data_IF_875400001298
#
_entry.id   IF_875400001298
#
_cell.length_a   1.000
_cell.length_b   1.000
_cell.length_c   1.000
_cell.angle_alpha   90.00
_cell.angle_beta   90.00
_cell.angle_gamma   90.00
#
_symmetry.space_group_name_H-M   'P 1'
#
loop_
_entity.id
_entity.type
_entity.pdbx_description
1 polymer ?
#
# COMPACT_ATOMS: atom_id res chain seq x y z
N UNK A 1 -10.13 28.96 57.39
CA UNK A 1 -9.98 28.20 56.00
C UNK A 1 -11.30 27.88 55.05
N UNK A 2 -11.92 28.68 54.96
CA UNK A 2 -13.02 28.89 54.11
C UNK A 2 -12.51 29.87 52.50
N UNK A 3 -11.56 30.49 52.47
CA UNK A 3 -10.65 31.60 51.95
C UNK A 3 -10.26 30.86 50.53
N UNK A 4 -9.44 29.22 50.79
CA UNK A 4 -8.55 28.81 50.05
C UNK A 4 -9.53 27.86 49.03
N UNK A 5 -10.53 27.37 49.72
CA UNK A 5 -11.29 26.87 48.52
C UNK A 5 -12.12 27.54 47.46
N UNK A 6 -12.88 28.78 47.97
CA UNK A 6 -13.43 29.71 46.74
C UNK A 6 -12.00 29.94 46.24
N UNK A 7 -10.97 30.18 45.67
CA UNK A 7 -9.17 30.06 45.42
C UNK A 7 -9.19 29.03 44.35
N UNK A 8 -9.86 27.62 45.23
CA UNK A 8 -9.49 26.31 44.13
C UNK A 8 -10.43 26.34 43.23
N UNK A 9 -11.71 26.36 43.39
CA UNK A 9 -12.64 26.27 42.60
C UNK A 9 -12.80 27.54 41.33
N UNK A 10 -12.27 28.50 41.54
CA UNK A 10 -12.45 30.07 40.68
C UNK A 10 -11.26 29.30 39.41
N UNK A 11 -9.92 28.26 40.32
CA UNK A 11 -8.85 28.35 39.27
C UNK A 11 -9.73 26.83 38.46
N UNK A 12 -9.96 25.71 39.08
CA UNK A 12 -10.94 25.05 38.22
C UNK A 12 -11.76 25.81 37.04
N UNK A 13 -12.82 26.20 37.59
CA UNK A 13 -13.81 27.07 36.75
C UNK A 13 -12.81 27.96 35.07
N UNK A 14 -12.03 28.70 35.61
CA UNK A 14 -10.99 29.27 34.42
C UNK A 14 -10.05 28.45 33.63
N UNK A 15 -9.96 27.17 34.57
CA UNK A 15 -9.41 25.96 33.51
C UNK A 15 -10.47 25.16 32.77
N UNK A 16 -11.05 25.14 32.46
CA UNK A 16 -12.73 24.63 32.33
C UNK A 16 -12.83 25.56 31.06
N UNK A 17 -13.16 26.91 31.06
CA UNK A 17 -13.29 27.99 30.08
C UNK A 17 -12.33 27.84 29.31
N UNK A 18 -10.63 27.54 29.27
CA UNK A 18 -9.85 27.89 28.59
C UNK A 18 -10.16 26.42 27.60
N UNK A 19 -10.80 25.27 28.26
CA UNK A 19 -10.79 24.34 27.28
C UNK A 19 -11.78 24.15 26.30
N UNK A 20 -12.76 24.81 26.45
CA UNK A 20 -14.06 25.47 25.50
C UNK A 20 -13.42 26.13 24.27
N UNK A 21 -12.59 26.99 24.44
CA UNK A 21 -12.40 27.68 23.36
C UNK A 21 -11.07 27.32 22.01
N UNK A 22 -10.54 25.89 22.43
CA UNK A 22 -9.40 25.71 21.72
C UNK A 22 -10.10 24.36 20.56
N UNK A 23 -11.75 24.36 20.35
CA UNK A 23 -12.49 23.89 18.76
C UNK A 23 -12.67 24.72 17.72
N UNK A 24 -12.33 26.48 18.16
CA UNK A 24 -12.81 27.60 17.30
C UNK A 24 -11.88 27.92 16.28
N UNK A 25 -11.36 27.12 15.48
CA UNK A 25 -10.83 27.03 13.92
C UNK A 25 -9.95 28.63 14.31
N UNK A 26 -9.03 28.09 13.87
CA UNK A 26 -7.87 29.91 14.16
C UNK A 26 -7.57 30.68 15.02
N UNK A 27 -6.87 30.30 16.36
CA UNK A 27 -6.91 31.42 17.00
C UNK A 27 -5.37 31.78 17.25
N UNK A 28 -4.80 32.84 16.22
CA UNK A 28 -3.57 33.60 16.47
C UNK A 28 -3.61 33.78 18.03
N UNK A 29 -2.37 33.43 18.71
CA UNK A 29 -2.03 33.96 20.52
C UNK A 29 -3.24 34.97 21.19
N UNK A 30 -4.18 34.46 21.78
CA UNK A 30 -4.87 35.41 22.35
C UNK A 30 -4.43 35.95 24.02
N UNK A 31 -3.77 36.70 24.14
CA UNK A 31 -3.36 37.12 25.42
C UNK A 31 -4.67 37.28 26.54
N UNK A 32 -4.32 36.60 27.79
CA UNK A 32 -6.14 36.83 28.68
C UNK A 32 -6.80 37.97 28.43
N UNK A 33 -5.85 39.15 28.66
CA UNK A 33 -6.15 40.47 28.22
C UNK A 33 -7.25 41.26 27.37
N UNK A 34 -7.47 39.95 25.88
CA UNK A 34 -8.04 40.61 25.24
C UNK A 34 -9.33 39.65 24.08
N UNK A 35 -9.74 38.89 25.11
CA UNK A 35 -11.42 38.85 25.19
C UNK A 35 -12.31 39.80 24.66
N UNK A 36 -13.11 39.92 23.52
CA UNK A 36 -13.90 41.18 23.48
C UNK A 36 -14.97 40.65 24.05
N UNK A 37 -15.54 42.06 24.58
CA UNK A 37 -16.66 42.02 25.42
C UNK A 37 -17.89 41.23 24.66
N UNK A 38 -18.22 40.66 23.64
CA UNK A 38 -19.30 40.14 22.57
C UNK A 38 -18.01 38.82 22.03
N UNK A 39 -17.94 37.64 22.42
CA UNK A 39 -18.00 36.60 22.48
C UNK A 39 -19.16 35.83 22.38
N UNK A 40 -19.75 35.47 21.22
CA UNK A 40 -20.91 34.94 20.76
C UNK A 40 -20.60 33.24 20.45
N UNK A 41 -20.38 32.28 21.05
CA UNK A 41 -20.33 31.09 20.93
C UNK A 41 -20.96 30.84 19.27
N UNK A 42 -20.06 30.02 18.30
CA UNK A 42 -20.97 29.71 17.34
C UNK A 42 -22.07 28.43 18.08
N UNK A 43 -23.31 28.97 18.23
CA UNK A 43 -24.36 28.00 18.59
C UNK A 43 -24.99 26.78 17.24
N UNK A 44 -24.35 25.40 17.97
CA UNK A 44 -24.42 24.51 17.60
C UNK A 44 -23.47 23.82 16.35
N UNK A 45 -22.47 23.43 16.68
CA UNK A 45 -21.68 23.15 15.73
C UNK A 45 -21.74 22.40 14.96
N UNK A 46 -21.17 22.28 14.31
CA UNK A 46 -20.85 20.44 13.16
C UNK A 46 -20.06 19.81 13.77
N UNK A 47 -19.74 18.58 13.60
CA UNK A 47 -19.11 17.62 13.61
C UNK A 47 -19.30 16.28 12.28
N UNK A 48 -18.69 15.66 12.15
CA UNK A 48 -18.30 14.70 11.76
C UNK A 48 -17.28 13.36 11.34
N UNK A 49 -17.46 12.45 11.43
CA UNK A 49 -16.81 11.21 11.22
C UNK A 49 -15.74 10.92 9.83
N UNK A 50 -14.91 11.21 9.98
CA UNK A 50 -13.65 10.60 8.58
C UNK A 50 -13.51 8.85 8.90
N UNK A 51 -14.03 8.38 8.01
CA UNK A 51 -13.14 7.14 7.51
C UNK A 51 -12.31 7.10 6.83
N UNK A 52 -10.97 6.70 6.64
CA UNK A 52 -9.71 6.58 5.69
C UNK A 52 -9.68 4.93 5.67
N UNK A 53 -9.28 4.76 4.37
CA UNK A 53 -9.75 3.29 3.57
C UNK A 53 -8.26 3.07 2.87
N UNK A 54 -7.78 2.53 3.38
CA UNK A 54 -5.75 2.39 3.17
C UNK A 54 -6.10 1.32 2.54
N UNK A 55 -5.14 1.15 1.27
CA UNK A 55 -4.51 -0.37 0.54
C UNK A 55 -3.46 -0.06 -0.77
N UNK A 56 -3.22 -1.08 -0.85
CA UNK A 56 -1.97 -0.91 -1.86
C UNK A 56 -2.58 -0.40 -3.53
N UNK A 57 -1.61 0.33 -4.22
CA UNK A 57 -2.17 1.48 -4.91
C UNK A 57 -2.88 0.50 -6.03
N UNK A 58 -2.64 -0.53 -7.02
CA UNK A 58 -3.11 -0.86 -7.91
C UNK A 58 -4.15 -1.63 -6.93
N UNK A 59 -4.84 -2.05 -6.04
CA UNK A 59 -5.92 -2.76 -5.61
C UNK A 59 -6.80 -2.23 -5.76
N UNK A 60 -8.27 -3.10 -6.40
CA UNK A 60 -9.70 -2.57 -7.19
C UNK A 60 -10.38 -2.38 -5.65
N UNK A 61 -10.21 -1.39 -5.04
CA UNK A 61 -11.32 -1.10 -4.13
C UNK A 61 -12.68 -1.98 -3.42
N UNK A 62 -12.32 -2.95 -2.63
CA UNK A 62 -13.50 -3.18 -2.14
C UNK A 62 -14.84 -2.38 -1.74
N UNK A 63 -16.14 -2.93 -1.98
CA UNK A 63 -16.92 -2.26 -1.53
C UNK A 63 -16.38 -2.50 0.49
N UNK A 64 -17.01 -1.25 1.16
CA UNK A 64 -17.27 -1.43 2.74
C UNK A 64 -18.09 -0.09 3.52
N UNK A 65 -18.93 -1.35 4.24
CA UNK A 65 -20.00 0.04 4.65
C UNK A 65 -19.50 0.04 5.89
N UNK A 66 -19.37 1.44 6.59
CA UNK A 66 -18.80 2.12 8.26
C UNK A 66 -19.89 2.28 8.96
N UNK A 67 -20.12 1.74 9.97
CA UNK A 67 -21.37 2.18 10.75
C UNK A 67 -20.84 2.79 12.48
N UNK A 68 -21.46 3.37 12.65
CA UNK A 68 -21.00 3.91 14.14
C UNK A 68 -22.05 4.18 15.17
N UNK A 69 -21.23 3.37 16.20
CA UNK A 69 -21.91 3.53 17.58
C UNK A 69 -21.26 5.03 18.43
N UNK A 70 -22.76 5.15 18.95
CA UNK A 70 -22.23 6.24 20.00
C UNK A 70 -22.98 5.87 21.58
N UNK A 71 -22.11 5.00 22.03
CA UNK A 71 -22.52 4.75 23.72
C UNK A 71 -22.31 5.76 24.62
N UNK A 72 -23.56 5.78 25.37
CA UNK A 72 -23.63 7.01 26.48
C UNK A 72 -23.22 6.46 27.54
N UNK A 73 -22.46 7.51 28.45
CA UNK A 73 -21.35 7.00 29.48
C UNK A 73 -21.89 7.90 30.69
N UNK A 74 -22.19 9.41 30.38
CA UNK A 74 -22.45 9.80 31.62
C UNK A 74 -23.42 11.13 31.04
N UNK A 75 -24.54 11.23 31.96
CA UNK A 75 -25.28 12.27 31.38
C UNK A 75 -24.80 13.53 32.77
N UNK A 76 -25.53 14.84 32.29
CA UNK A 76 -25.76 15.85 33.24
C UNK A 76 -26.63 15.45 34.66
N UNK A 77 -26.19 16.46 35.84
CA UNK A 77 -26.34 16.31 37.04
C UNK A 77 -27.96 15.93 37.33
N UNK A 78 -28.91 15.66 37.87
CA UNK A 78 -30.15 15.25 37.39
C UNK A 78 -30.79 14.67 36.37
N UNK A 79 -30.12 14.06 35.20
CA UNK A 79 -31.08 13.38 34.60
C UNK A 79 -30.14 11.60 34.18
N UNK A 80 -30.90 10.61 34.11
CA UNK A 80 -30.03 9.58 34.04
C UNK A 80 -30.32 9.13 32.69
N UNK A 81 -28.54 8.82 32.62
CA UNK A 81 -27.77 7.47 31.21
C UNK A 81 -28.12 7.46 30.57
N UNK A 82 -29.98 6.90 30.57
CA UNK A 82 -30.68 6.27 29.66
C UNK A 82 -31.68 7.79 28.74
N UNK A 83 -32.11 8.51 29.63
CA UNK A 83 -32.57 9.94 29.21
C UNK A 83 -31.61 10.29 28.18
N UNK A 84 -30.16 10.08 28.38
CA UNK A 84 -29.86 10.91 27.02
C UNK A 84 -29.88 10.47 25.24
N UNK A 85 -29.74 11.30 24.92
CA UNK A 85 -30.51 11.53 23.28
C UNK A 85 -29.76 10.29 22.95
N UNK A 86 -30.06 9.25 21.93
CA UNK A 86 -29.51 8.38 21.28
C UNK A 86 -29.16 9.21 19.74
N UNK A 87 -27.38 9.43 19.81
CA UNK A 87 -26.65 9.66 18.71
C UNK A 87 -26.60 8.65 17.15
N UNK A 88 -27.22 8.97 16.20
CA UNK A 88 -27.38 8.40 14.86
C UNK A 88 -26.66 9.63 13.76
N UNK A 89 -26.10 8.74 12.70
CA UNK A 89 -25.55 9.12 11.56
C UNK A 89 -25.19 7.95 10.68
N UNK A 90 -25.40 8.56 9.14
CA UNK A 90 -25.68 7.72 8.20
C UNK A 90 -24.39 7.01 7.85
N UNK A 91 -24.10 5.89 7.80
CA UNK A 91 -23.33 4.66 7.60
C UNK A 91 -22.06 5.89 5.80
N UNK A 92 -20.92 5.47 6.00
CA UNK A 92 -20.37 6.02 5.35
C UNK A 92 -19.71 5.00 4.60
N UNK A 93 -19.94 4.49 3.18
CA UNK A 93 -19.97 3.91 2.05
C UNK A 93 -18.94 4.28 0.70
N UNK A 94 -17.90 2.98 1.07
CA UNK A 94 -17.42 2.64 -0.25
C UNK A 94 -17.78 1.71 -1.00
N UNK A 95 -17.89 2.26 -2.25
CA UNK A 95 -18.48 1.33 -3.54
C UNK A 95 -16.99 0.51 -3.93
N UNK A 96 -17.41 -0.54 -4.57
CA UNK A 96 -16.51 -1.59 -5.13
C UNK A 96 -16.12 -0.91 -6.42
N UNK A 97 -14.55 -0.69 -6.34
CA UNK A 97 -14.13 -0.34 -7.57
C UNK A 97 -13.71 1.43 -7.19
N UNK A 98 -14.22 2.02 -6.26
CA UNK A 98 -14.20 3.34 -6.30
C UNK A 98 -12.61 4.03 -6.07
N UNK A 99 -12.40 4.97 -6.51
CA UNK A 99 -10.91 5.46 -6.92
C UNK A 99 -10.88 7.21 -6.49
N UNK A 100 -12.13 7.72 -6.22
CA UNK A 100 -12.19 8.71 -5.75
C UNK A 100 -11.68 9.30 -4.48
N UNK A 101 -10.76 10.41 -4.53
CA UNK A 101 -10.05 11.08 -3.50
C UNK A 101 -8.95 10.05 -3.26
N UNK A 102 -8.06 9.90 -4.01
CA UNK A 102 -7.07 9.55 -3.39
C UNK A 102 -5.84 10.28 -2.82
N UNK A 103 -5.40 10.17 -1.70
CA UNK A 103 -4.36 10.63 -0.93
C UNK A 103 -2.72 10.48 -2.05
N UNK A 104 -2.65 11.38 -3.04
CA UNK A 104 -1.45 11.18 -3.61
C UNK A 104 -0.02 11.68 -3.26
N UNK A 105 0.11 12.06 -1.95
CA UNK A 105 1.71 12.09 -1.35
C UNK A 105 2.21 10.26 -1.17
N UNK A 106 1.41 9.48 -1.52
CA UNK A 106 1.80 8.33 -1.15
C UNK A 106 1.99 7.29 -2.52
N UNK A 107 3.70 6.92 -2.63
CA UNK A 107 3.50 6.51 -4.20
C UNK A 107 3.34 5.00 -3.87
N UNK A 108 2.89 4.70 -3.01
CA UNK A 108 3.09 2.84 -3.28
C UNK A 108 1.43 2.09 -2.40
N UNK A 109 0.48 3.32 -2.09
CA UNK A 109 -0.93 2.71 -0.91
C UNK A 109 -1.36 4.06 -1.51
N UNK A 110 -2.26 3.61 -2.22
CA UNK A 110 -4.23 4.49 -2.13
C UNK A 110 -4.96 4.54 -0.56
N UNK A 111 -5.28 5.68 -0.91
CA UNK A 111 -5.96 6.14 1.00
C UNK A 111 -7.34 6.80 0.20
N UNK A 112 -8.30 5.91 0.28
CA UNK A 112 -9.70 7.10 0.28
C UNK A 112 -10.08 7.10 1.67
N UNK A 113 -10.61 8.73 1.55
CA UNK A 113 -11.20 9.42 2.49
C UNK A 113 -12.62 9.66 2.37
N UNK A 114 -13.34 9.50 3.11
CA UNK A 114 -14.76 10.09 3.25
C UNK A 114 -15.41 10.26 4.58
N UNK A 115 -16.25 11.31 4.82
CA UNK A 115 -16.95 11.64 5.77
C UNK A 115 -17.95 11.75 6.07
N UNK A 116 -19.10 11.45 7.28
CA UNK A 116 -20.10 11.64 7.85
C UNK A 116 -20.94 13.05 6.98
N UNK A 117 -22.33 12.75 7.49
CA UNK A 117 -22.97 13.87 7.44
C UNK A 117 -22.74 14.37 8.73
N UNK A 118 -23.29 15.50 9.44
CA UNK A 118 -22.74 15.77 10.89
C UNK A 118 -24.12 15.14 11.76
N UNK A 119 -23.08 14.60 12.55
CA UNK A 119 -23.92 13.45 13.69
C UNK A 119 -24.76 14.38 14.85
N UNK A 120 -24.11 16.01 14.76
CA UNK A 120 -24.70 16.35 16.12
C UNK A 120 -26.31 16.89 15.64
N UNK A 121 -27.14 16.36 14.20
CA UNK A 121 -28.09 16.87 13.90
C UNK A 121 -29.30 16.06 14.56
N UNK A 122 -28.89 14.86 15.19
CA UNK A 122 -29.87 14.05 15.74
C UNK A 122 -29.91 14.19 17.09
N UNK A 123 -28.77 14.82 17.68
CA UNK A 123 -28.80 15.52 19.28
C UNK A 123 -29.58 16.42 19.06
N UNK A 124 -29.08 17.53 18.55
CA UNK A 124 -30.50 18.75 18.12
C UNK A 124 -31.82 19.41 17.88
N UNK A 125 -32.12 17.79 17.26
CA UNK A 125 -33.59 17.20 17.27
C UNK A 125 -34.20 17.28 17.96
N UNK A 126 -33.13 16.07 19.23
CA UNK A 126 -33.76 16.04 20.51
C UNK A 126 -33.72 16.77 21.28
N UNK A 127 -33.16 17.91 21.82
CA UNK A 127 -32.55 18.85 22.38
C UNK A 127 -34.12 20.09 22.35
N UNK A 128 -34.58 19.98 21.07
CA UNK A 128 -35.59 20.73 20.42
C UNK A 128 -37.24 19.81 20.95
N UNK A 129 -37.33 18.65 21.02
CA UNK A 129 -38.20 17.44 21.14
C UNK A 129 -38.25 17.23 22.94
N UNK A 130 -37.18 16.74 23.36
CA UNK A 130 -37.29 16.49 24.78
C UNK A 130 -37.54 16.98 25.76
N UNK A 131 -38.06 17.01 26.65
CA UNK A 131 -38.55 17.62 27.90
C UNK A 131 -37.93 16.96 28.79
N UNK A 132 -37.00 16.29 28.45
CA UNK A 132 -36.02 15.78 29.77
C UNK A 132 -34.70 16.49 29.36
N UNK A 133 -33.96 16.97 28.72
CA UNK A 133 -32.94 18.22 27.95
C UNK A 133 -32.48 18.69 29.21
N UNK A 134 -31.48 18.60 29.30
CA UNK A 134 -30.93 20.27 30.59
C UNK A 134 -29.01 20.65 30.13
N UNK A 135 -29.31 21.64 30.68
CA UNK A 135 -27.73 22.20 30.85
C UNK A 135 -27.04 21.66 31.29
N UNK A 136 -25.50 20.98 30.71
CA UNK A 136 -24.51 20.37 31.71
C UNK A 136 -23.61 19.56 30.28
N UNK A 137 -22.66 18.82 30.72
CA UNK A 137 -22.27 17.67 29.67
C UNK A 137 -22.76 16.37 29.32
N UNK A 138 -22.80 16.12 28.15
CA UNK A 138 -23.02 14.88 27.69
C UNK A 138 -21.85 14.13 27.08
N UNK A 139 -21.63 12.46 28.17
CA UNK A 139 -20.37 12.29 27.62
C UNK A 139 -20.79 10.65 26.54
N UNK A 140 -20.41 10.42 25.67
CA UNK A 140 -20.32 9.41 25.02
C UNK A 140 -19.30 8.98 24.49
N UNK A 141 -19.09 7.58 24.22
CA UNK A 141 -17.71 6.82 23.52
C UNK A 141 -18.38 6.52 22.18
N UNK A 142 -17.82 6.18 21.15
CA UNK A 142 -17.54 6.43 19.80
C UNK A 142 -16.37 5.33 18.91
N UNK A 143 -17.25 4.38 18.46
CA UNK A 143 -16.68 3.46 17.44
C UNK A 143 -17.14 3.09 16.69
N UNK A 144 -16.48 2.41 15.60
CA UNK A 144 -16.87 2.46 14.12
C UNK A 144 -16.81 0.60 13.94
N UNK A 145 -17.78 0.55 12.94
CA UNK A 145 -17.81 -1.13 12.75
C UNK A 145 -17.91 -1.38 10.95
N UNK A 146 -17.14 -1.35 10.42
CA UNK A 146 -17.31 -2.16 9.15
C UNK A 146 -17.05 -3.48 8.56
N UNK A 147 -17.99 -3.28 7.72
CA UNK A 147 -18.17 -4.24 6.88
C UNK A 147 -18.00 -4.48 5.74
N UNK A 148 -17.12 -5.48 5.57
CA UNK A 148 -15.84 -5.57 3.44
C UNK A 148 -16.88 -6.44 2.92
N UNK A 149 -16.68 -6.46 1.27
CA UNK A 149 -17.12 -7.60 0.79
C UNK A 149 -15.25 -7.90 0.14
N UNK A 150 -15.20 -8.58 0.62
CA UNK A 150 -13.33 -8.83 0.08
C UNK A 150 -13.70 -9.64 -1.36
N UNK A 151 -12.70 -9.43 -2.19
CA UNK A 151 -12.07 -10.22 -3.29
C UNK A 151 -12.12 -11.13 -3.63
N UNK A 152 -11.25 -12.05 -2.30
CA UNK A 152 -10.77 -12.82 -2.33
C UNK A 152 -10.92 -13.54 -0.73
N UNK A 153 -11.12 -14.93 -0.18
CA UNK A 153 -11.15 -15.38 0.83
C UNK A 153 -9.66 -15.26 1.64
N UNK A 154 -8.43 -14.94 1.08
CA UNK A 154 -7.23 -14.70 1.82
C UNK A 154 -6.89 -13.61 1.83
N UNK A 155 -7.77 -12.34 1.33
CA UNK A 155 -7.56 -11.29 1.59
C UNK A 155 -7.38 -10.76 3.07
N UNK A 156 -6.89 -9.54 3.48
CA UNK A 156 -6.93 -9.34 5.01
C UNK A 156 -7.74 -8.04 5.00
N UNK A 157 -8.58 -7.95 5.99
CA UNK A 157 -9.04 -6.68 6.23
C UNK A 157 -8.77 -6.56 7.50
N UNK A 158 -8.34 -5.14 7.67
CA UNK A 158 -8.21 -4.75 9.65
C UNK A 158 -8.75 -3.58 9.86
N UNK A 159 -9.89 -3.90 10.32
CA UNK A 159 -10.69 -2.68 10.75
C UNK A 159 -10.20 -1.87 11.78
N UNK A 160 -10.49 -0.07 11.84
CA UNK A 160 -10.36 0.74 13.36
C UNK A 160 -10.65 0.35 14.31
N UNK A 161 -9.92 -0.29 15.39
CA UNK A 161 -10.18 -0.24 16.68
C UNK A 161 -10.36 0.77 17.69
N UNK A 162 -10.07 1.90 16.91
CA UNK A 162 -10.13 3.42 17.41
C UNK A 162 -11.08 3.60 18.36
N UNK A 163 -11.13 4.06 19.44
CA UNK A 163 -12.36 4.90 20.57
C UNK A 163 -12.10 6.29 20.66
N UNK A 164 -12.93 7.14 20.96
CA UNK A 164 -13.17 7.93 20.98
C UNK A 164 -13.93 8.63 21.99
N UNK A 165 -14.01 9.00 23.19
CA UNK A 165 -14.74 9.94 23.76
C UNK A 165 -15.47 11.46 23.11
N UNK A 166 -16.43 11.81 23.48
CA UNK A 166 -17.32 12.56 22.76
C UNK A 166 -17.72 13.40 23.90
N UNK A 167 -17.62 14.33 24.72
CA UNK A 167 -17.92 15.42 25.91
C UNK A 167 -19.11 16.63 24.36
N UNK A 168 -20.49 16.65 24.77
CA UNK A 168 -21.57 17.70 24.33
C UNK A 168 -21.79 18.70 25.29
N UNK A 169 -21.25 19.75 25.42
CA UNK A 169 -21.54 20.59 26.42
C UNK A 169 -22.88 21.45 26.03
N UNK A 170 -24.21 21.56 26.69
CA UNK A 170 -24.96 22.42 26.21
C UNK A 170 -25.49 23.37 27.55
N UNK A 171 -25.53 24.51 26.95
CA UNK A 171 -26.08 25.97 27.62
C UNK A 171 -27.87 26.17 27.45
N UNK A 172 -28.58 26.87 28.03
CA UNK A 172 -29.17 27.89 27.73
C UNK A 172 -29.24 29.11 27.78
N UNK A 173 -30.15 29.56 26.32
CA UNK A 173 -29.74 31.17 25.85
C UNK A 173 -30.75 31.84 26.75
N UNK A 174 -30.54 33.17 26.92
CA UNK A 174 -31.50 34.38 27.41
C UNK A 174 -33.12 33.99 27.05
N UNK A 175 -33.55 33.39 26.25
CA UNK A 175 -34.70 32.96 25.45
C UNK A 175 -35.52 31.42 26.47
N UNK A 176 -34.54 30.53 27.35
CA UNK A 176 -34.69 29.37 27.61
C UNK A 176 -34.83 28.25 26.89
N UNK A 177 -34.12 28.40 25.46
CA UNK A 177 -33.80 27.65 24.88
C UNK A 177 -32.60 26.69 24.81
N UNK A 178 -32.42 25.40 24.64
CA UNK A 178 -31.42 24.87 24.63
C UNK A 178 -29.98 24.64 23.47
N UNK A 179 -28.99 25.24 23.55
CA UNK A 179 -27.78 25.19 22.87
C UNK A 179 -26.90 24.04 22.92
N UNK A 180 -26.25 23.90 21.40
CA UNK A 180 -24.60 22.65 22.17
C UNK A 180 -23.81 24.15 22.21
N UNK A 181 -23.17 24.71 23.34
CA UNK A 181 -22.08 25.92 23.60
C UNK A 181 -20.93 24.71 22.92
N UNK A 182 -20.38 23.65 22.65
CA UNK A 182 -18.98 23.51 22.26
C UNK A 182 -19.26 21.78 22.35
N UNK A 183 -18.01 21.12 21.77
CA UNK A 183 -17.20 19.69 21.74
C UNK A 183 -16.35 19.78 22.42
N UNK A 184 -15.64 18.68 23.34
CA UNK A 184 -14.45 17.99 22.96
C UNK A 184 -13.98 16.53 22.50
N UNK A 185 -13.64 16.42 21.53
CA UNK A 185 -13.63 14.86 21.43
C UNK A 185 -11.82 14.63 21.31
N UNK A 186 -11.40 13.19 22.03
CA UNK A 186 -10.96 12.82 22.71
C UNK A 186 -10.42 11.00 21.87
N UNK A 187 -9.45 11.65 21.61
CA UNK A 187 -8.84 9.77 20.90
C UNK A 187 -8.43 9.14 22.12
N UNK A 188 -8.82 8.25 22.73
CA UNK A 188 -9.01 6.96 24.19
C UNK A 188 -7.87 6.15 23.38
N UNK A 189 -8.44 5.64 22.18
CA UNK A 189 -7.33 4.73 21.46
C UNK A 189 -6.94 4.55 20.06
N UNK A 190 -6.32 4.17 19.49
CA UNK A 190 -5.53 4.30 18.49
C UNK A 190 -6.45 2.89 17.42
N UNK A 191 -6.17 3.02 16.29
CA UNK A 191 -6.64 2.32 14.86
C UNK A 191 -6.03 0.72 15.35
N UNK A 192 -5.08 0.49 16.05
CA UNK A 192 -4.85 -0.82 16.80
C UNK A 192 -5.64 -1.11 18.11
N UNK A 193 -6.19 -0.63 18.33
CA UNK A 193 -7.19 -0.90 19.91
C UNK A 193 -5.98 -0.15 21.10
N UNK A 194 -4.90 0.06 20.69
CA UNK A 194 -3.94 0.94 22.03
C UNK A 194 -4.34 2.31 22.94
N UNK A 195 -4.54 2.35 23.93
CA UNK A 195 -4.81 3.26 24.61
C UNK A 195 -3.62 4.36 24.49
N UNK A 196 -3.85 5.49 24.00
CA UNK A 196 -3.23 6.89 23.08
C UNK A 196 -2.89 7.26 24.81
N UNK A 197 -2.90 7.01 25.66
CA UNK A 197 -1.69 7.45 26.98
C UNK A 197 -1.99 8.98 27.14
N UNK A 198 -2.21 9.52 26.13
CA UNK A 198 -1.81 11.33 26.13
C UNK A 198 -3.30 11.68 25.71
N UNK A 199 -4.68 11.17 26.05
CA UNK A 199 -5.86 11.77 25.62
C UNK A 199 -6.06 13.12 24.62
N UNK A 200 -5.43 12.54 23.71
CA UNK A 200 -5.46 13.45 22.47
C UNK A 200 -6.98 14.02 21.77
N UNK A 201 -6.77 15.12 22.22
CA UNK A 201 -7.73 16.34 21.59
C UNK A 201 -7.34 16.25 19.91
N UNK A 202 -8.78 16.03 19.30
CA UNK A 202 -9.20 15.87 17.72
C UNK A 202 -10.18 17.29 17.36
N UNK A 203 -9.92 17.64 16.68
CA UNK A 203 -10.87 18.73 15.95
C UNK A 203 -12.10 18.03 15.02
N UNK A 204 -12.99 17.95 15.51
CA UNK A 204 -14.48 16.81 14.66
C UNK A 204 -15.19 18.56 13.85
N UNK A 205 -14.74 19.14 13.16
CA UNK A 205 -15.22 19.92 12.39
C UNK A 205 -15.18 19.48 11.01
N UNK A 206 -16.20 19.32 10.48
CA UNK A 206 -16.70 18.76 9.18
C UNK A 206 -15.48 19.54 8.07
N UNK A 207 -14.73 18.76 7.29
CA UNK A 207 -13.62 19.36 6.43
C UNK A 207 -14.42 19.29 5.29
N UNK A 208 -13.54 19.74 3.96
CA UNK A 208 -14.11 19.79 2.45
C UNK A 208 -13.64 18.47 1.78
N UNK A 209 -15.27 18.10 1.21
CA UNK A 209 -15.36 16.45 0.53
C UNK A 209 -14.47 16.45 -0.82
N UNK A 210 -13.89 17.97 -1.29
CA UNK A 210 -13.50 18.69 -2.34
C UNK A 210 -11.90 18.34 -1.77
N UNK A 211 -10.75 17.59 -2.48
CA UNK A 211 -9.42 17.98 -2.26
C UNK A 211 -8.63 16.64 -1.61
N UNK A 212 -8.11 15.64 -1.72
CA UNK A 212 -7.77 14.73 -1.33
C UNK A 212 -6.57 14.65 -0.68
N UNK A 213 -6.31 15.96 0.44
CA UNK A 213 -5.52 16.19 1.21
C UNK A 213 -5.79 15.93 2.81
N UNK A 214 -5.13 14.90 3.58
CA UNK A 214 -5.35 14.85 4.57
C UNK A 214 -6.09 15.70 5.79
N UNK A 215 -5.36 17.47 5.58
CA UNK A 215 -5.55 18.56 6.54
C UNK A 215 -6.99 18.75 6.04
N UNK A 216 -8.07 18.54 5.04
CA UNK A 216 -9.47 18.98 4.83
C UNK A 216 -10.21 18.08 5.23
N UNK A 217 -10.03 17.24 6.02
CA UNK A 217 -11.11 16.11 7.00
C UNK A 217 -11.31 16.32 8.59
N UNK A 218 -12.31 15.62 9.24
CA UNK A 218 -12.39 15.83 10.76
C UNK A 218 -11.23 15.37 11.04
N UNK A 219 -11.03 15.48 12.41
CA UNK A 219 -9.60 14.71 13.03
C UNK A 219 -10.47 13.50 13.68
N UNK A 220 -11.82 13.42 14.05
CA UNK A 220 -12.67 12.13 14.53
C UNK A 220 -12.50 11.57 13.57
N UNK A 221 -11.32 10.21 13.23
CA UNK A 221 -11.04 9.71 12.34
C UNK A 221 -10.47 8.05 12.59
N UNK A 222 -11.16 6.80 11.75
CA UNK A 222 -11.20 5.55 11.84
C UNK A 222 -10.68 5.03 10.58
N UNK A 223 -9.48 4.38 10.68
CA UNK A 223 -8.25 4.13 9.61
C UNK A 223 -9.16 2.92 9.41
N UNK A 224 -9.65 2.16 7.95
CA UNK A 224 -9.22 0.68 7.58
C UNK A 224 -8.26 0.16 7.19
N UNK A 225 -7.49 -0.68 7.03
CA UNK A 225 -6.69 -1.25 6.17
C UNK A 225 -7.38 -2.73 5.82
N UNK A 226 -7.03 -2.40 3.60
CA UNK A 226 -7.14 -3.90 3.20
C UNK A 226 -6.03 -4.06 2.83
N UNK A 227 -5.44 -5.67 2.47
CA UNK A 227 -4.49 -6.26 1.98
C UNK A 227 -5.01 -7.33 1.02
N UNK A 228 -4.68 -7.13 -0.24
CA UNK A 228 -5.34 -7.75 -0.98
C UNK A 228 -3.59 -8.82 -1.30
N UNK A 229 -4.46 -9.96 -1.82
CA UNK A 229 -3.18 -11.15 -2.45
C UNK A 229 -3.30 -10.92 -4.11
N UNK A 230 -1.55 -10.91 -4.94
CA UNK A 230 -1.62 -10.65 -5.79
C UNK A 230 -2.50 -12.14 -6.77
N UNK A 231 -2.48 -11.68 -8.08
CA UNK A 231 -2.95 -12.77 -8.73
C UNK A 231 -4.02 -12.60 -9.02
N UNK A 232 -4.83 -13.30 -10.37
CA UNK A 232 -6.66 -13.81 -10.01
C UNK A 232 -7.52 -14.48 -9.87
N UNK A 233 -6.41 -15.36 -8.77
CA UNK A 233 -6.85 -16.15 -7.95
C UNK A 233 -7.62 -16.04 -7.03
N UNK A 234 -9.18 -16.41 -6.89
CA UNK A 234 -9.89 -17.26 -5.05
C UNK A 234 -8.43 -18.28 -4.71
N UNK A 235 -7.85 -17.99 -3.43
CA UNK A 235 -7.03 -19.18 -3.41
C UNK A 235 -8.18 -19.78 -2.59
N UNK A 236 -8.85 -19.92 -2.72
CA UNK A 236 -10.10 -21.44 -1.83
C UNK A 236 -8.96 -22.92 -2.00
N UNK A 237 -7.62 -22.55 -2.60
CA UNK A 237 -6.76 -23.74 -3.15
C UNK A 237 -6.78 -24.61 -4.49
N UNK A 238 -5.79 -24.28 -5.06
CA UNK A 238 -5.15 -25.77 -5.09
C UNK A 238 -3.99 -25.46 -3.89
N UNK A 239 -3.53 -26.65 -3.72
CA UNK A 239 -2.32 -26.87 -3.31
C UNK A 239 -1.30 -27.39 -3.64
N UNK A 240 -1.19 -26.82 -5.03
CA UNK A 240 0.43 -27.00 -5.97
C UNK A 240 -0.42 -25.89 -7.36
N UNK A 241 0.07 -25.16 -7.77
CA UNK A 241 -0.36 -24.08 -8.25
C UNK A 241 -0.24 -24.72 -9.76
N UNK A 242 -1.29 -24.47 -10.62
CA UNK A 242 -1.64 -25.75 -11.99
C UNK A 242 -0.91 -24.45 -13.06
N UNK A 243 0.21 -25.49 -13.82
CA UNK A 243 0.91 -24.07 -15.29
C UNK A 243 0.30 -23.55 -15.81
N UNK A 244 -1.06 -24.70 -16.15
CA UNK A 244 -1.97 -24.31 -17.50
C UNK A 244 -2.87 -23.23 -17.03
N UNK A 245 -3.34 -23.25 -15.93
CA UNK A 245 -3.80 -22.24 -15.33
C UNK A 245 -3.39 -21.10 -14.49
N UNK A 246 -3.90 -19.50 -15.24
CA UNK A 246 -3.01 -18.80 -14.75
C UNK A 246 -3.94 -18.00 -13.86
N UNK A 247 -5.09 -18.74 -13.38
CA UNK A 247 -5.72 -18.48 -11.91
C UNK A 247 -4.87 -19.00 -10.68
N UNK A 248 -3.96 -19.76 -11.16
CA UNK A 248 -3.60 -20.79 -9.78
C UNK A 248 -1.72 -20.39 -9.16
N UNK A 249 -1.75 -18.93 -9.60
CA UNK A 249 -0.76 -18.60 -9.01
C UNK A 249 -0.33 -16.90 -8.91
N UNK A 250 0.01 -15.77 -8.32
CA UNK A 250 -0.16 -14.60 -7.92
C UNK A 250 1.20 -14.49 -9.08
N UNK A 251 2.26 -14.92 -9.28
CA UNK A 251 3.19 -14.72 -10.39
C UNK A 251 4.05 -15.71 -10.98
N UNK A 252 4.36 -15.80 -12.35
CA UNK A 252 5.32 -16.97 -13.28
C UNK A 252 6.26 -16.13 -13.44
N UNK A 253 7.07 -17.53 -14.10
CA UNK A 253 8.50 -17.16 -14.93
C UNK A 253 8.51 -18.23 -15.71
N UNK A 254 8.45 -18.44 -16.70
CA UNK A 254 8.33 -19.37 -18.16
C UNK A 254 9.94 -19.73 -18.66
N UNK A 255 10.53 -20.83 -18.78
CA UNK A 255 11.55 -20.71 -19.71
C UNK A 255 11.15 -21.06 -21.08
N UNK A 256 11.43 -20.75 -22.04
CA UNK A 256 11.46 -21.58 -23.82
C UNK A 256 12.69 -21.70 -24.36
N UNK A 257 13.03 -22.54 -24.98
CA UNK A 257 14.50 -22.31 -26.12
C UNK A 257 13.80 -22.49 -27.41
N UNK A 258 15.00 -22.11 -27.74
CA UNK A 258 14.92 -21.87 -29.45
C UNK A 258 16.63 -22.32 -29.53
N UNK A 259 17.28 -23.76 -30.58
CA UNK A 259 18.18 -24.05 -30.71
C UNK A 259 18.06 -24.96 -32.25
N UNK A 260 19.34 -24.90 -32.77
CA UNK A 260 19.37 -26.11 -34.15
C UNK A 260 20.11 -26.80 -33.48
N UNK A 261 19.67 -28.51 -33.55
CA UNK A 261 20.12 -29.75 -32.83
C UNK A 261 20.03 -29.95 -31.21
N UNK A 262 20.55 -30.63 -31.19
CA UNK A 262 20.69 -31.13 -29.75
C UNK A 262 20.76 -30.32 -28.73
N UNK A 263 21.17 -28.82 -28.55
CA UNK A 263 21.60 -27.78 -27.56
C UNK A 263 20.90 -27.64 -26.41
N UNK A 264 21.01 -28.08 -25.37
CA UNK A 264 19.44 -27.65 -24.47
C UNK A 264 20.45 -26.62 -23.21
N UNK A 265 19.79 -26.24 -23.19
CA UNK A 265 20.10 -24.81 -22.03
C UNK A 265 19.01 -24.67 -20.86
N UNK A 266 20.29 -25.13 -19.49
CA UNK A 266 19.65 -24.55 -18.32
C UNK A 266 20.12 -23.08 -17.84
N UNK A 267 19.08 -22.49 -17.61
CA UNK A 267 19.02 -21.10 -17.53
C UNK A 267 18.98 -21.04 -16.12
N UNK A 268 19.98 -20.13 -14.87
CA UNK A 268 19.84 -19.44 -13.69
C UNK A 268 19.08 -17.86 -13.67
N UNK A 269 18.64 -18.19 -12.73
CA UNK A 269 17.35 -16.50 -12.58
C UNK A 269 17.78 -16.89 -11.07
N UNK A 270 17.84 -15.49 -11.01
CA UNK A 270 18.01 -14.96 -9.35
C UNK A 270 16.64 -14.02 -9.42
N UNK A 271 15.43 -14.34 -8.49
CA UNK A 271 14.46 -13.45 -8.14
C UNK A 271 14.35 -12.17 -6.94
N UNK A 272 13.91 -11.66 -6.30
CA UNK A 272 13.81 -10.59 -5.29
C UNK A 272 12.28 -10.54 -5.32
N UNK A 273 11.16 -10.68 -4.05
CA UNK A 273 10.17 -10.16 -4.21
C UNK A 273 9.69 -9.20 -2.73
N UNK A 274 9.69 -7.80 -2.97
CA UNK A 274 10.16 -7.23 -1.98
C UNK A 274 8.56 -6.83 -1.28
N UNK A 275 8.50 -6.57 -0.26
CA UNK A 275 6.35 -6.14 0.46
C UNK A 275 6.02 -4.76 -0.22
N UNK A 276 4.44 -4.59 -0.51
CA UNK A 276 4.33 -3.55 -0.63
C UNK A 276 4.54 -2.99 0.78
N UNK A 277 4.77 -1.14 0.11
CA UNK A 277 5.21 -0.53 1.00
C UNK A 277 3.71 0.44 2.25
N UNK A 278 4.02 0.93 2.81
CA UNK A 278 2.55 1.68 3.49
C UNK A 278 1.48 1.06 4.32
N UNK A 279 1.65 -0.50 4.07
CA UNK A 279 0.46 -1.20 4.39
C UNK A 279 0.85 -2.23 5.56
N UNK A 280 -0.01 -3.23 6.54
CA UNK A 280 0.41 -3.68 7.41
C UNK A 280 0.49 -4.56 7.01
N UNK A 281 1.65 -5.55 6.51
CA UNK A 281 1.21 -6.67 5.83
C UNK A 281 2.39 -7.75 7.06
N UNK A 282 1.65 -9.27 7.29
CA UNK A 282 1.63 -10.00 8.70
C UNK A 282 3.09 -11.21 7.72
N UNK A 283 2.95 -11.63 6.83
CA UNK A 283 3.79 -12.26 6.78
C UNK A 283 5.37 -12.14 6.04
N UNK A 284 6.17 -13.09 6.58
CA UNK A 284 7.23 -12.29 6.26
C UNK A 284 7.88 -13.53 5.07
N UNK A 285 7.41 -14.31 4.60
CA UNK A 285 7.43 -15.50 3.47
C UNK A 285 6.19 -15.54 2.90
N UNK A 286 6.81 -16.09 1.70
CA UNK A 286 5.97 -16.88 0.27
C UNK A 286 6.31 -17.64 -0.40
N UNK A 287 5.13 -18.74 -0.28
CA UNK A 287 5.20 -20.17 -1.35
C UNK A 287 5.59 -20.14 -2.87
N UNK A 288 7.06 -20.89 -3.38
CA UNK A 288 6.91 -20.83 -4.72
C UNK A 288 7.34 -22.47 -4.88
N UNK A 289 6.96 -22.45 -6.34
CA UNK A 289 6.99 -23.71 -6.99
C UNK A 289 8.38 -23.74 -8.05
N UNK A 290 9.39 -24.21 -8.06
CA UNK A 290 10.04 -24.50 -9.32
C UNK A 290 9.92 -26.44 -9.77
N UNK A 291 9.38 -26.02 -11.22
CA UNK A 291 9.62 -26.91 -11.88
C UNK A 291 8.64 -28.20 -10.78
N UNK A 292 7.26 -27.77 -10.23
CA UNK A 292 6.95 -28.61 -9.65
C UNK A 292 7.20 -28.70 -7.77
N UNK A 293 8.33 -28.30 -7.66
CA UNK A 293 8.92 -28.40 -6.28
C UNK A 293 8.70 -27.19 -5.47
N UNK A 294 7.99 -27.77 -4.09
CA UNK A 294 7.81 -26.45 -3.66
C UNK A 294 9.26 -25.64 -2.42
N UNK A 295 9.17 -24.69 -2.44
CA UNK A 295 9.91 -24.08 -1.55
C UNK A 295 9.01 -22.91 -0.76
N UNK A 296 9.78 -22.28 0.13
CA UNK A 296 10.08 -21.00 0.97
C UNK A 296 10.95 -20.12 0.44
N UNK A 297 10.69 -18.99 0.14
CA UNK A 297 10.54 -17.64 -0.35
C UNK A 297 10.76 -16.30 1.27
N UNK A 298 11.77 -15.81 1.39
CA UNK A 298 11.59 -14.45 2.19
C UNK A 298 11.51 -13.44 1.87
N UNK A 299 10.43 -12.08 1.98
CA UNK A 299 10.35 -10.93 1.52
C UNK A 299 12.05 -10.47 1.64
N UNK A 300 12.16 -9.72 0.64
CA UNK A 300 13.22 -9.12 0.34
C UNK A 300 14.31 -9.65 0.18
N UNK A 301 14.72 -11.17 0.63
CA UNK A 301 15.44 -11.92 0.02
C UNK A 301 15.78 -12.64 -1.61
N UNK A 302 16.89 -12.75 -1.72
CA UNK A 302 16.80 -13.10 -3.26
C UNK A 302 17.18 -14.08 -3.31
N UNK A 303 16.29 -15.07 -3.78
CA UNK A 303 16.06 -16.87 -4.07
C UNK A 303 16.72 -17.00 -6.01
N UNK A 304 17.66 -18.18 -5.54
CA UNK A 304 17.70 -18.86 -6.73
C UNK A 304 17.36 -19.71 -7.61
N UNK A 305 16.93 -19.68 -8.95
CA UNK A 305 16.53 -21.35 -9.27
C UNK A 305 17.13 -21.45 -10.64
N UNK A 306 16.52 -22.83 -11.19
CA UNK A 306 16.99 -23.05 -12.74
C UNK A 306 16.02 -23.52 -13.62
N UNK A 307 15.85 -22.89 -14.64
CA UNK A 307 14.62 -23.81 -15.76
C UNK A 307 15.07 -23.94 -16.79
N UNK A 308 15.19 -25.52 -17.14
CA UNK A 308 15.31 -25.99 -18.29
C UNK A 308 14.34 -25.62 -19.30
N UNK A 309 14.19 -26.03 -20.09
CA UNK A 309 13.35 -25.36 -21.16
C UNK A 309 11.78 -26.11 -20.94
N UNK A 310 11.13 -25.23 -21.31
CA UNK A 310 9.26 -25.46 -21.28
C UNK A 310 9.16 -25.60 -19.54
N UNK A 311 10.04 -25.15 -19.04
CA UNK A 311 9.76 -25.44 -17.32
C UNK A 311 9.35 -24.10 -16.77
N UNK A 312 9.09 -24.07 -15.31
CA UNK A 312 8.64 -22.92 -15.14
C UNK A 312 9.04 -22.65 -13.12
N UNK A 313 8.59 -21.16 -12.99
CA UNK A 313 8.41 -21.02 -11.29
C UNK A 313 7.45 -20.53 -11.01
N UNK A 314 6.43 -20.90 -10.59
CA UNK A 314 5.41 -19.87 -9.57
C UNK A 314 5.49 -19.83 -8.20
N UNK A 315 5.40 -18.64 -7.94
CA UNK A 315 4.86 -17.95 -6.42
C UNK A 315 3.41 -18.17 -6.42
N UNK A 316 3.11 -19.24 -5.23
CA UNK A 316 1.53 -19.17 -5.05
C UNK A 316 0.78 -18.41 -4.64
N UNK A 317 1.02 -17.37 -3.72
CA UNK A 317 0.33 -16.24 -3.09
C UNK A 317 1.45 -15.63 -2.49
N UNK A 318 1.37 -14.23 -2.76
CA UNK A 318 2.06 -12.95 -2.40
C UNK A 318 1.22 -11.77 -2.41
N UNK A 319 1.31 -11.06 -1.77
CA UNK A 319 0.47 -9.69 -1.47
C UNK A 319 0.52 -8.78 -3.00
N UNK A 320 -0.78 -8.39 -3.27
CA UNK A 320 -0.59 -7.10 -4.23
C UNK A 320 0.08 -5.97 -3.71
N UNK A 321 1.27 -5.37 -4.76
CA UNK A 321 1.56 -3.98 -4.69
C UNK A 321 3.11 -4.61 -4.57
N UNK A 322 3.40 -6.05 -4.15
CA UNK A 322 4.82 -6.47 -3.82
C UNK A 322 5.46 -5.58 -5.05
N UNK A 323 6.67 -6.04 -5.38
CA UNK A 323 7.56 -5.29 -6.23
C UNK A 323 8.58 -7.08 -6.39
N UNK A 324 8.33 -7.13 -7.74
CA UNK A 324 9.46 -8.28 -8.00
C UNK A 324 10.32 -7.79 -9.39
N UNK A 325 11.60 -8.31 -8.69
CA UNK A 325 12.63 -8.18 -9.72
C UNK A 325 13.40 -9.51 -10.42
N UNK A 326 13.39 -9.81 -11.85
CA UNK A 326 13.70 -11.37 -12.01
C UNK A 326 14.79 -11.00 -13.00
N UNK A 327 16.12 -11.91 -12.33
CA UNK A 327 17.23 -11.43 -13.33
C UNK A 327 17.95 -12.77 -13.80
N UNK A 328 18.03 -13.05 -14.85
CA UNK A 328 18.23 -14.33 -16.17
C UNK A 328 19.75 -14.20 -15.88
N UNK A 329 20.92 -15.23 -15.66
CA UNK A 329 22.14 -14.58 -16.06
C UNK A 329 22.57 -15.19 -17.15
N UNK A 330 23.02 -14.61 -17.83
CA UNK A 330 23.54 -14.90 -19.41
C UNK A 330 24.27 -16.19 -19.52
N UNK A 331 24.39 -16.86 -20.82
CA UNK A 331 24.83 -18.15 -21.16
C UNK A 331 25.40 -17.86 -22.18
N UNK A 332 26.41 -18.41 -22.43
CA UNK A 332 27.63 -18.47 -23.66
C UNK A 332 26.71 -18.73 -25.30
N UNK A 333 26.47 -17.79 -26.22
CA UNK A 333 26.05 -18.12 -27.37
C UNK A 333 24.66 -18.02 -27.47
N UNK A 334 23.61 -18.27 -25.90
CA UNK A 334 22.52 -17.88 -25.98
C UNK A 334 21.52 -16.02 -25.90
N UNK A 335 20.78 -15.56 -26.70
CA UNK A 335 20.06 -14.67 -26.40
C UNK A 335 19.24 -14.65 -25.82
N UNK A 336 18.66 -13.86 -24.85
CA UNK A 336 17.40 -13.94 -24.00
C UNK A 336 16.53 -13.13 -24.21
N UNK A 337 15.55 -12.89 -24.55
CA UNK A 337 14.41 -11.89 -24.64
C UNK A 337 13.01 -12.57 -23.54
N UNK A 338 12.50 -11.35 -23.40
CA UNK A 338 11.36 -11.71 -21.99
C UNK A 338 10.29 -10.73 -22.39
N UNK A 339 9.01 -11.49 -22.45
CA UNK A 339 7.53 -10.55 -22.59
C UNK A 339 6.91 -10.58 -21.33
N UNK A 340 6.44 -9.20 -21.16
CA UNK A 340 5.81 -9.41 -19.35
C UNK A 340 4.54 -9.37 -19.70
N UNK A 341 3.57 -9.24 -18.34
CA UNK A 341 2.51 -9.24 -18.32
C UNK A 341 2.64 -9.44 -16.67
N UNK A 342 1.94 -7.74 -16.23
CA UNK A 342 1.83 -7.45 -14.72
C UNK A 342 0.25 -7.00 -14.95
N UNK A 343 -0.85 -7.26 -13.73
CA UNK A 343 -2.03 -6.85 -13.30
C UNK A 343 -2.41 -7.19 -14.78
N UNK A 344 -2.72 -8.03 -15.44
CA UNK A 344 -3.51 -8.32 -17.13
C UNK A 344 -3.25 -7.74 -17.91
N UNK A 345 -1.95 -6.55 -18.00
CA UNK A 345 -1.18 -5.87 -19.12
C UNK A 345 -0.38 -6.58 -19.69
N UNK A 346 -0.06 -6.94 -20.84
CA UNK A 346 0.74 -7.64 -21.51
C UNK A 346 2.14 -6.03 -21.60
N UNK A 347 2.85 -5.66 -21.86
CA UNK A 347 3.66 -4.82 -21.79
C UNK A 347 4.38 -4.97 -23.53
N UNK A 348 4.05 -3.57 -24.47
CA UNK A 348 4.27 -3.33 -26.06
C UNK A 348 5.39 -4.46 -26.11
N UNK A 349 6.38 -3.58 -25.45
CA UNK A 349 8.09 -3.76 -25.78
C UNK A 349 8.31 -5.29 -24.95
N UNK A 350 9.32 -6.00 -25.92
CA UNK A 350 9.56 -7.50 -25.77
C UNK A 350 11.34 -7.09 -25.05
N UNK A 351 11.50 -7.37 -24.08
CA UNK A 351 13.05 -6.88 -23.56
C UNK A 351 14.18 -8.05 -24.07
N UNK A 352 14.92 -7.30 -24.47
CA UNK A 352 16.20 -8.26 -24.90
C UNK A 352 17.43 -8.28 -24.51
N UNK A 353 18.27 -9.25 -24.49
CA UNK A 353 19.91 -9.40 -24.30
C UNK A 353 20.86 -9.24 -25.29
N UNK A 354 22.09 -9.08 -25.03
CA UNK A 354 22.85 -9.66 -26.02
C UNK A 354 23.12 -11.09 -25.90
N UNK A 355 24.04 -11.55 -26.71
CA UNK A 355 24.60 -12.67 -26.47
C UNK A 355 25.51 -13.12 -25.29
N UNK A 356 24.99 -13.54 -24.35
CA UNK A 356 25.47 -14.13 -22.94
C UNK A 356 25.83 -12.94 -22.09
N UNK A 357 24.68 -11.72 -22.20
CA UNK A 357 24.35 -11.02 -21.25
C UNK A 357 22.97 -11.49 -20.58
N UNK A 358 23.09 -11.16 -18.82
CA UNK A 358 21.55 -10.89 -18.43
C UNK A 358 20.69 -10.43 -18.69
N UNK A 359 19.69 -10.73 -18.52
CA UNK A 359 18.59 -9.35 -18.92
C UNK A 359 17.57 -9.97 -17.62
N UNK A 360 17.24 -8.78 -17.27
CA UNK A 360 16.62 -8.38 -15.72
C UNK A 360 15.13 -7.52 -16.34
N UNK A 361 14.21 -8.19 -15.77
CA UNK A 361 12.36 -7.76 -15.40
C UNK A 361 12.69 -7.19 -13.76
N UNK A 362 12.81 -6.09 -13.89
CA UNK A 362 12.85 -4.64 -12.71
C UNK A 362 12.07 -4.15 -12.23
N UNK A 363 11.97 -4.25 -10.82
CA UNK A 363 10.88 -3.31 -9.99
C UNK A 363 9.04 -3.48 -10.36
N UNK A 364 8.66 -4.53 -11.31
CA UNK A 364 7.56 -4.50 -11.25
C UNK A 364 6.64 -4.81 -10.14
N UNK A 365 5.42 -4.29 -10.27
CA UNK A 365 4.49 -4.43 -9.59
C UNK A 365 3.46 -5.35 -9.53
N UNK A 366 3.57 -6.49 -8.37
CA UNK A 366 1.99 -7.33 -8.80
C UNK A 366 1.14 -7.04 -8.34
N UNK A 367 0.41 -6.88 -9.48
CA UNK A 367 -1.49 -6.81 -9.53
C UNK A 367 -2.22 -8.04 -8.91
N UNK A 368 -3.37 -7.42 -8.93
CA UNK A 368 -4.88 -8.71 -8.81
C UNK A 368 -5.01 -9.56 -9.92
N UNK A 369 -5.01 -8.90 -11.09
CA UNK A 369 -4.79 -9.83 -12.24
C UNK A 369 -3.64 -10.58 -12.72
N UNK A 370 -3.68 -11.53 -13.83
CA UNK A 370 -2.41 -12.02 -14.10
C UNK A 370 -1.03 -11.45 -14.21
N UNK A 371 -0.07 -12.14 -13.31
CA UNK A 371 1.45 -11.75 -13.29
C UNK A 371 2.34 -12.36 -13.81
N UNK A 372 3.10 -12.33 -14.88
CA UNK A 372 4.31 -12.97 -15.49
C UNK A 372 5.09 -12.46 -16.16
N UNK A 373 6.25 -13.50 -16.21
CA UNK A 373 7.48 -13.20 -17.28
C UNK A 373 8.03 -14.18 -18.09
N UNK A 374 7.58 -13.96 -19.44
CA UNK A 374 7.91 -15.38 -20.21
C UNK A 374 9.34 -14.88 -20.97
N UNK A 375 10.41 -15.90 -20.42
CA UNK A 375 11.65 -15.64 -20.74
C UNK A 375 11.69 -16.71 -22.35
N UNK A 376 12.37 -16.35 -23.15
CA UNK A 376 12.92 -17.03 -24.67
C UNK A 376 14.62 -16.84 -24.94
N UNK A 377 15.05 -18.06 -24.72
CA UNK A 377 16.49 -18.31 -25.04
C UNK A 377 16.88 -18.80 -26.40
N UNK A 378 17.06 -17.68 -27.22
CA UNK A 378 17.93 -18.51 -28.64
C UNK A 378 19.11 -18.76 -28.91
N UNK A 379 19.50 -19.79 -29.43
CA UNK A 379 20.77 -20.52 -29.48
C UNK A 379 21.21 -19.31 -30.95
N UNK A 380 22.67 -18.82 -30.53
CA UNK A 380 23.19 -18.09 -31.74
C UNK A 380 25.06 -19.26 -31.68
N UNK A 381 24.55 -19.02 -33.33
CA UNK A 381 25.74 -20.02 -33.80
C UNK A 381 26.86 -19.18 -33.79
N UNK A 382 27.95 -18.56 -32.78
CA UNK A 382 28.59 -17.43 -32.82
C UNK A 382 29.85 -18.35 -33.87
N UNK A 383 29.88 -17.82 -35.27
CA UNK A 383 30.62 -18.54 -36.17
C UNK A 383 32.08 -17.72 -35.76
N UNK A 384 32.65 -18.78 -36.04
CA UNK A 384 34.30 -18.66 -34.99
C UNK A 384 35.35 -18.05 -36.21
N UNK A 385 34.66 -17.73 -37.57
CA UNK A 385 34.67 -16.66 -38.97
C UNK A 385 35.12 -15.54 -38.80
N UNK A 386 35.29 -14.73 -37.51
CA UNK A 386 35.57 -13.65 -36.73
C UNK A 386 37.11 -13.62 -36.78
N UNK A 387 37.71 -14.55 -36.18
CA UNK A 387 39.22 -14.87 -35.65
C UNK A 387 39.93 -14.81 -36.93
N UNK A 388 39.50 -16.26 -37.74
CA UNK A 388 39.80 -16.64 -38.92
C UNK A 388 40.32 -15.52 -39.65
N UNK A 389 38.95 -14.56 -40.03
CA UNK A 389 39.61 -13.65 -41.19
C UNK A 389 40.54 -12.57 -40.78
N UNK A 390 39.78 -12.37 -39.87
CA UNK A 390 41.22 -11.04 -38.92
C UNK A 390 42.08 -11.59 -39.01
N UNK A 391 42.95 -12.90 -38.99
CA UNK A 391 44.14 -13.40 -38.90
C UNK A 391 44.83 -13.89 -40.42
N UNK A 392 43.65 -13.73 -41.13
CA UNK A 392 44.27 -14.19 -42.77
C UNK A 392 45.03 -13.74 -43.74
N UNK A 393 45.25 -11.95 -43.34
CA UNK A 393 46.23 -11.53 -43.81
C UNK A 393 47.82 -11.80 -42.87
N UNK A 394 47.91 -12.36 -42.07
CA UNK A 394 49.08 -12.34 -41.03
C UNK A 394 49.53 -13.76 -41.37
N UNK A 395 48.33 -14.83 -41.69
CA UNK A 395 48.84 -16.44 -41.55
C UNK A 395 48.77 -16.32 -43.56
N UNK A 396 48.58 -15.39 -44.47
CA UNK A 396 49.35 -15.47 -45.71
C UNK A 396 50.73 -15.13 -45.64
N UNK A 397 51.00 -13.69 -44.88
CA UNK A 397 52.35 -13.27 -44.74
C UNK A 397 53.34 -13.83 -44.26
N UNK A 398 52.86 -15.00 -43.60
CA UNK A 398 53.44 -16.30 -42.71
C UNK A 398 54.04 -17.25 -43.68
N UNK A 399 52.91 -17.16 -44.59
CA UNK A 399 53.55 -18.80 -45.36
C UNK A 399 53.97 -17.54 -46.69
N UNK A 400 53.96 -16.71 -47.01
CA UNK A 400 54.52 -16.40 -47.88
C UNK A 400 56.12 -15.99 -47.37
N UNK A 401 56.38 -15.68 -45.92
CA UNK A 401 57.72 -15.56 -45.53
C UNK A 401 58.77 -17.09 -45.37
N UNK A 402 57.81 -17.90 -44.96
CA UNK A 402 58.49 -19.44 -44.96
C UNK A 402 58.75 -20.06 -46.54
N UNK A 403 58.00 -19.68 -47.45
CA UNK A 403 58.07 -19.88 -48.83
C UNK A 403 59.45 -19.11 -49.43
N UNK A 404 59.65 -17.84 -49.43
CA UNK A 404 60.66 -17.15 -49.55
C UNK A 404 62.06 -17.52 -49.12
N UNK A 405 62.05 -17.64 -47.71
CA UNK A 405 63.07 -18.52 -46.88
C UNK A 405 63.13 -19.70 -47.40
N UNK A 406 62.80 -20.60 -47.82
CA UNK A 406 62.91 -22.28 -48.22
C UNK A 406 63.56 -21.76 -49.71
N UNK A 407 63.21 -20.77 -50.23
CA UNK A 407 63.55 -20.50 -51.69
C UNK A 407 65.34 -19.70 -51.65
N UNK A 408 65.44 -19.39 -50.69
CA UNK A 408 66.58 -18.69 -50.37
C UNK A 408 67.59 -19.71 -49.79
N UNK A 409 67.26 -20.42 -49.19
CA UNK A 409 67.74 -21.64 -48.64
C UNK A 409 68.44 -22.79 -49.99
N UNK A 410 67.58 -22.91 -50.85
CA UNK A 410 67.47 -23.90 -51.82
C UNK A 410 68.96 -22.99 -52.94
N UNK A 411 68.46 -22.00 -53.14
CA UNK A 411 68.97 -21.04 -54.02
C UNK A 411 70.40 -21.07 -53.64
N UNK A 412 70.94 -20.82 -52.30
CA UNK A 412 72.03 -20.86 -51.41
C UNK A 412 72.81 -22.10 -51.31
N UNK A 413 71.95 -23.16 -51.38
CA UNK A 413 72.54 -24.72 -51.43
C UNK A 413 72.96 -25.02 -53.01
N UNK A 414 72.26 -25.07 -53.95
CA UNK A 414 72.05 -24.78 -55.41
C UNK A 414 73.69 -24.47 -55.64
N UNK A 415 73.84 -22.57 -55.05
CA UNK A 415 75.56 -22.35 -55.64
C UNK A 415 76.52 -22.84 -54.69
N UNK A 416 76.37 -23.40 -53.75
CA UNK A 416 77.07 -24.58 -52.49
C UNK A 416 77.84 -25.67 -53.91
N UNK A 417 76.61 -26.51 -54.86
CA UNK A 417 76.76 -27.20 -55.47
C UNK A 417 77.63 -27.09 -56.75
N UNK A 418 77.33 -25.80 -56.99
CA UNK A 418 77.92 -25.37 -58.54
C UNK A 418 79.33 -25.26 -57.99
N UNK A 419 79.81 -24.83 -56.90
CA UNK A 419 81.12 -24.48 -56.82
C UNK A 419 82.30 -25.59 -56.16
N UNK A 420 81.39 -26.90 -56.45
CA UNK A 420 82.17 -28.29 -56.05
C UNK A 420 82.51 -28.90 -57.29
#
# INVERSE_FOLDING_TARGET
MKKKSLQKMSRLFAAALLVGTMCLGNVANVNAADVPAEWKPTENPSAAITVEYKMGNDVVTPANDVSFTFKKISAPTGMNVSDMPAISVENVKFNAGEDLIKDTTATDIKVLRKQSKNFLESFKTAMDTSTKMTTGEYVYTVKSTSSVTKAKNNDVFTASNAEYKLDIFVAQNTDGKLYIKGLSIINTKNDAGTDTGNNTKVDGTPGSTTGGTASNFSGLKFVNEYVAKAGSVDPTDPSVPDPENPKSYAFKVTNTTESKGTQTGNFEYTMTVTKPSGITTTDNTYVYYVNGTKQTGTYGTAVKFTLPDTKSMMIQSCYAGSKVTVDQKGVANWTATAETTFNGVKDSQKLSAAVGKNLQVANKTLGQKENKVDYKNIYKDIAVTGIIVNNFPFIIMIAIAVVAFAGIVAMNSKKRMDRR
#
